data_IF_317823241701
#
_entry.id   IF_317823241701
#
_cell.length_a   1.000
_cell.length_b   1.000
_cell.length_c   1.000
_cell.angle_alpha   90.00
_cell.angle_beta   90.00
_cell.angle_gamma   90.00
#
_symmetry.space_group_name_H-M   'P 1'
#
loop_
_entity.id
_entity.type
_entity.pdbx_description
1 polymer ?
#
# COMPACT_ATOMS: atom_id res chain seq x y z
N UNK A 1 53.27 17.12 59.81
CA UNK A 1 54.03 16.13 59.63
C UNK A 1 53.25 15.09 59.63
N UNK A 2 53.43 13.92 59.01
CA UNK A 2 53.80 13.49 57.92
C UNK A 2 53.01 12.63 57.57
N UNK A 3 52.69 12.67 56.24
CA UNK A 3 52.46 11.44 54.93
C UNK A 3 52.59 10.20 55.21
N UNK A 4 51.41 9.58 54.08
CA UNK A 4 51.78 8.67 53.10
C UNK A 4 50.57 7.71 52.96
N UNK A 5 50.09 7.02 51.72
CA UNK A 5 50.03 7.09 50.71
C UNK A 5 49.39 5.92 49.78
N UNK A 6 48.47 6.51 48.61
CA UNK A 6 47.96 5.30 47.48
C UNK A 6 46.36 4.83 48.04
N UNK A 7 45.97 3.97 47.06
CA UNK A 7 45.79 4.62 45.62
C UNK A 7 44.67 5.10 44.80
N UNK A 8 44.86 5.98 43.54
CA UNK A 8 44.03 6.61 42.45
C UNK A 8 43.97 5.16 42.13
N UNK A 9 42.14 4.85 41.93
CA UNK A 9 41.78 3.53 41.01
C UNK A 9 41.75 4.67 39.97
N UNK A 10 41.85 4.54 38.86
CA UNK A 10 41.81 5.26 37.60
C UNK A 10 41.13 4.31 36.85
N UNK A 11 39.46 5.10 37.36
CA UNK A 11 38.77 4.11 35.98
C UNK A 11 38.69 5.01 34.71
N UNK A 12 38.91 4.22 33.93
CA UNK A 12 39.31 4.30 32.42
C UNK A 12 37.55 4.32 32.31
N UNK A 13 36.37 5.25 31.94
CA UNK A 13 35.25 5.11 31.41
C UNK A 13 35.31 4.87 30.31
N UNK A 14 35.27 3.87 29.47
CA UNK A 14 35.11 3.25 28.57
C UNK A 14 33.85 3.86 27.08
N UNK A 15 34.16 4.60 26.98
CA UNK A 15 32.90 5.55 26.05
C UNK A 15 32.20 4.19 24.87
N UNK A 16 31.75 3.08 25.28
CA UNK A 16 30.89 2.66 24.67
C UNK A 16 29.74 3.58 23.78
N UNK A 17 30.71 3.48 22.60
CA UNK A 17 29.60 4.17 21.16
C UNK A 17 28.60 2.54 21.08
N UNK A 18 27.87 2.45 21.52
CA UNK A 18 26.50 1.73 21.50
C UNK A 18 26.17 1.77 20.27
N UNK A 19 26.56 1.44 19.08
CA UNK A 19 25.84 1.52 18.08
C UNK A 19 24.03 1.29 18.01
N UNK A 20 23.85 1.88 18.09
CA UNK A 20 22.20 1.85 17.88
C UNK A 20 22.18 1.11 16.81
N UNK A 21 22.08 -0.23 16.51
CA UNK A 21 21.23 -1.02 15.64
C UNK A 21 20.07 -0.26 15.36
N UNK A 22 19.70 0.23 14.23
CA UNK A 22 18.23 0.50 14.00
C UNK A 22 17.59 -0.64 13.59
N UNK A 23 16.79 -1.04 14.74
CA UNK A 23 15.85 -1.66 14.76
C UNK A 23 14.56 -1.90 13.61
N UNK A 24 14.91 -2.51 12.79
CA UNK A 24 14.33 -2.23 11.64
C UNK A 24 12.34 -1.80 11.68
N UNK A 25 12.23 -0.61 10.94
CA UNK A 25 10.78 0.09 10.78
C UNK A 25 10.07 -1.22 10.14
N UNK A 26 9.98 -2.41 10.95
CA UNK A 26 8.61 -2.86 10.50
C UNK A 26 7.24 -2.65 10.43
N UNK A 27 6.61 -2.17 9.59
CA UNK A 27 5.42 -2.42 9.21
C UNK A 27 5.02 -3.93 9.98
N UNK A 28 3.85 -3.96 10.43
CA UNK A 28 3.68 -5.45 11.00
C UNK A 28 3.33 -6.11 9.98
N UNK A 29 3.93 -7.25 9.64
CA UNK A 29 4.01 -8.43 9.05
C UNK A 29 2.03 -8.52 8.05
N UNK A 30 2.28 -8.68 6.92
CA UNK A 30 0.93 -8.82 6.16
C UNK A 30 -0.04 -7.91 5.40
N UNK A 31 0.43 -6.67 5.99
CA UNK A 31 -0.81 -5.49 5.02
C UNK A 31 -0.52 -5.93 3.28
N UNK A 32 -1.58 -6.17 2.62
CA UNK A 32 -1.36 -6.34 1.18
C UNK A 32 -1.39 -4.88 0.14
N UNK A 33 -0.03 -5.41 -0.45
CA UNK A 33 0.26 -4.21 -1.59
C UNK A 33 -0.54 -4.96 -2.90
N UNK A 34 -1.45 -3.83 -3.32
CA UNK A 34 -2.12 -4.17 -4.46
C UNK A 34 -0.98 -3.87 -5.78
N UNK A 35 -0.51 -4.33 -6.66
CA UNK A 35 0.00 -4.52 -8.20
C UNK A 35 -1.01 -4.21 -8.97
N UNK A 36 -0.81 -3.55 -9.94
CA UNK A 36 -1.86 -3.29 -11.57
C UNK A 36 -0.82 -3.29 -12.66
N UNK A 37 -0.95 -3.96 -13.43
CA UNK A 37 -0.78 -3.80 -14.65
C UNK A 37 -1.38 -2.89 -15.50
N UNK A 38 -1.12 -1.60 -16.07
CA UNK A 38 -1.64 -1.22 -17.36
C UNK A 38 -1.39 -1.53 -18.79
N UNK A 39 -2.12 -1.05 -19.63
CA UNK A 39 -2.12 -0.49 -21.17
C UNK A 39 -0.40 0.18 -21.18
N UNK A 40 0.73 -0.06 -22.02
CA UNK A 40 1.85 0.76 -22.37
C UNK A 40 2.60 0.06 -21.20
N UNK A 41 2.71 -0.33 -21.00
CA UNK A 41 4.11 -1.14 -19.99
C UNK A 41 3.77 0.04 -18.61
N UNK A 42 2.59 -0.17 -18.05
CA UNK A 42 2.83 0.84 -17.01
C UNK A 42 1.90 -0.15 -15.85
N UNK A 43 2.72 -0.01 -14.20
CA UNK A 43 2.17 -0.76 -13.54
C UNK A 43 2.02 0.52 -12.17
N UNK A 44 0.95 0.33 -11.24
CA UNK A 44 0.46 0.85 -10.32
C UNK A 44 1.17 -0.25 -9.12
N UNK A 45 1.64 0.86 -8.22
CA UNK A 45 1.69 0.13 -6.90
C UNK A 45 0.84 1.19 -5.35
N UNK A 46 -0.37 0.15 -5.15
CA UNK A 46 -1.40 0.59 -3.92
C UNK A 46 -1.29 0.02 -3.16
N UNK A 47 -0.89 0.96 -1.68
CA UNK A 47 -0.18 0.54 -0.48
C UNK A 47 -1.72 0.50 0.53
N UNK A 48 -1.43 -0.31 1.91
CA UNK A 48 -2.73 -0.22 2.70
C UNK A 48 -3.20 1.22 2.90
N UNK A 49 -1.92 2.07 3.27
CA UNK A 49 -2.23 3.66 3.57
C UNK A 49 -2.70 4.76 2.11
N UNK A 50 -3.25 3.89 1.22
CA UNK A 50 -3.30 4.67 0.06
C UNK A 50 -2.70 5.57 -0.78
N UNK A 51 -1.31 5.25 -0.09
CA UNK A 51 0.17 5.77 -1.55
C UNK A 51 0.00 5.09 -2.63
N UNK A 52 0.01 6.15 -3.92
CA UNK A 52 -0.28 5.12 -4.77
C UNK A 52 1.01 5.65 -6.02
N UNK A 53 2.09 4.37 -6.22
CA UNK A 53 3.30 4.37 -7.25
C UNK A 53 2.89 3.86 -8.11
N UNK A 54 3.47 4.84 -9.37
CA UNK A 54 3.27 4.18 -10.55
C UNK A 54 4.61 4.51 -11.50
N UNK A 55 4.83 3.18 -11.88
CA UNK A 55 6.01 3.09 -13.00
C UNK A 55 5.78 3.17 -14.20
N UNK A 56 6.37 3.48 -15.38
CA UNK A 56 6.11 3.75 -16.20
C UNK A 56 7.38 3.09 -17.03
N UNK A 57 7.50 2.32 -17.85
CA UNK A 57 8.55 1.41 -19.17
C UNK A 57 8.83 2.56 -20.30
N UNK A 58 7.78 2.76 -20.35
CA UNK A 58 8.14 3.51 -22.48
C UNK A 58 6.63 4.62 -22.23
N UNK A 59 7.22 5.45 -23.29
CA UNK A 59 6.34 6.47 -23.79
C UNK A 59 6.12 7.69 -23.34
N UNK A 60 5.40 8.57 -23.94
CA UNK A 60 4.62 9.97 -23.52
C UNK A 60 3.56 10.07 -23.76
N UNK A 61 2.76 8.74 -23.85
CA UNK A 61 0.88 8.53 -24.07
C UNK A 61 0.77 8.97 -23.17
N UNK A 62 -0.52 9.92 -22.50
CA UNK A 62 -1.16 10.06 -21.12
C UNK A 62 -1.69 8.98 -20.63
N UNK A 63 -1.26 8.82 -19.29
CA UNK A 63 -1.62 7.59 -18.21
C UNK A 63 -3.24 7.78 -18.47
N UNK A 64 -3.71 6.20 -17.81
CA UNK A 64 -5.14 5.93 -17.83
C UNK A 64 -5.70 6.68 -16.71
N UNK A 65 -6.88 7.61 -16.87
CA UNK A 65 -7.62 8.47 -16.34
C UNK A 65 -7.35 8.13 -14.92
N UNK A 66 -7.40 6.64 -14.06
CA UNK A 66 -7.60 6.25 -13.19
C UNK A 66 -6.08 5.81 -12.90
N UNK A 67 -5.19 6.49 -13.20
CA UNK A 67 -3.80 7.06 -12.61
C UNK A 67 -3.82 8.55 -12.34
N UNK A 68 -4.89 9.63 -12.58
CA UNK A 68 -4.49 10.58 -12.35
C UNK A 68 -4.52 11.04 -10.74
N UNK A 69 -4.87 10.35 -9.73
CA UNK A 69 -4.66 10.76 -8.46
C UNK A 69 -3.46 9.90 -7.84
N UNK A 70 -2.26 9.54 -8.73
CA UNK A 70 -1.17 8.64 -8.27
C UNK A 70 -0.22 9.65 -7.62
N UNK A 71 -0.07 9.71 -6.27
CA UNK A 71 1.34 10.11 -5.60
C UNK A 71 2.43 10.52 -6.10
N UNK A 72 2.98 9.39 -6.70
CA UNK A 72 4.59 9.57 -7.00
C UNK A 72 4.48 8.59 -8.74
N UNK A 73 4.91 9.29 -9.54
CA UNK A 73 5.11 9.06 -10.97
C UNK A 73 6.29 8.86 -11.60
N UNK A 74 6.75 7.63 -11.73
CA UNK A 74 8.55 7.51 -11.98
C UNK A 74 8.33 7.23 -13.43
N UNK A 75 8.77 8.11 -14.57
CA UNK A 75 8.71 7.08 -16.22
C UNK A 75 10.11 7.55 -16.28
N UNK A 76 10.70 6.02 -16.66
CA UNK A 76 12.02 5.75 -17.46
C UNK A 76 12.19 6.08 -18.69
N UNK A 77 12.28 7.13 -19.56
CA UNK A 77 12.15 7.57 -20.68
C UNK A 77 13.77 7.19 -21.07
N UNK A 78 13.73 6.74 -22.67
CA UNK A 78 14.99 6.34 -23.16
C UNK A 78 15.45 7.32 -23.56
N UNK A 79 15.56 8.29 -23.21
CA UNK A 79 16.44 9.38 -23.13
C UNK A 79 17.84 9.19 -23.44
N UNK A 80 19.15 8.87 -24.04
CA UNK A 80 20.27 8.54 -24.06
C UNK A 80 20.88 8.76 -23.10
N UNK A 81 20.48 9.28 -22.02
CA UNK A 81 21.25 9.74 -20.90
C UNK A 81 20.86 9.27 -19.51
N UNK A 82 19.68 8.46 -19.57
CA UNK A 82 19.71 7.53 -18.19
C UNK A 82 19.28 8.37 -17.42
N UNK A 83 18.32 9.76 -17.22
CA UNK A 83 17.57 10.04 -16.03
C UNK A 83 16.11 9.52 -15.72
N UNK A 84 16.22 9.57 -14.77
CA UNK A 84 14.82 9.20 -14.45
C UNK A 84 14.13 10.05 -13.93
N UNK A 85 12.71 10.50 -15.14
CA UNK A 85 12.14 11.46 -14.81
C UNK A 85 10.70 11.30 -13.53
N UNK A 86 10.87 11.31 -12.08
CA UNK A 86 10.01 11.26 -11.51
C UNK A 86 9.38 12.39 -11.47
N UNK A 87 7.74 12.58 -11.89
CA UNK A 87 6.77 13.37 -11.52
C UNK A 87 6.25 13.03 -10.21
N UNK A 88 6.65 14.07 -9.14
CA UNK A 88 5.98 13.60 -8.00
C UNK A 88 4.62 14.64 -7.90
N UNK A 89 3.54 14.52 -7.98
CA UNK A 89 2.04 15.06 -8.12
C UNK A 89 1.38 15.02 -6.46
N UNK A 90 2.73 16.40 -6.15
CA UNK A 90 2.09 16.73 -4.48
C UNK A 90 1.23 18.08 -5.02
N UNK A 91 -0.26 18.08 -4.73
CA UNK A 91 -0.97 19.07 -5.04
C UNK A 91 -0.60 20.39 -3.70
N UNK A 92 -0.22 21.44 -4.59
CA UNK A 92 0.62 22.73 -3.50
C UNK A 92 -0.13 23.24 -2.33
N UNK A 93 0.38 23.45 -1.24
CA UNK A 93 -0.58 23.76 0.09
C UNK A 93 -1.10 24.59 -0.64
N UNK A 94 -2.47 24.83 -0.20
CA UNK A 94 -3.01 25.80 -0.35
C UNK A 94 -3.33 26.81 -1.89
N UNK A 95 -2.94 25.71 -2.71
CA UNK A 95 -3.41 25.93 -4.46
C UNK A 95 -4.69 24.55 -4.81
N UNK A 96 -5.75 25.41 -5.39
CA UNK A 96 -6.58 24.02 -5.78
C UNK A 96 -6.45 24.01 -7.23
N UNK A 97 -5.38 23.98 -7.34
CA UNK A 97 -4.76 23.58 -8.98
C UNK A 97 -3.52 22.66 -8.57
N UNK A 98 -3.67 21.11 -7.94
CA UNK A 98 -2.64 20.08 -7.74
C UNK A 98 -1.21 20.48 -9.02
N UNK A 99 -0.64 21.60 -8.63
CA UNK A 99 0.70 21.72 -9.44
C UNK A 99 1.53 20.13 -9.26
N UNK A 100 1.63 19.51 -10.28
CA UNK A 100 2.78 18.24 -10.57
C UNK A 100 4.35 19.02 -10.34
N UNK A 101 4.94 18.54 -9.58
CA UNK A 101 6.40 18.73 -9.63
C UNK A 101 6.94 18.22 -10.18
N UNK A 102 7.63 18.40 -11.44
CA UNK A 102 8.61 17.16 -12.00
C UNK A 102 9.73 17.53 -11.67
N UNK A 103 10.28 16.74 -10.97
CA UNK A 103 12.20 15.98 -10.66
C UNK A 103 12.80 15.67 -11.77
N UNK A 104 13.91 15.77 -12.39
CA UNK A 104 14.46 15.02 -12.98
C UNK A 104 15.75 14.13 -11.84
N UNK A 105 15.80 13.10 -11.93
CA UNK A 105 16.81 12.72 -10.97
C UNK A 105 17.82 11.92 -11.69
N UNK A 106 19.08 11.85 -11.65
CA UNK A 106 20.08 10.99 -12.54
C UNK A 106 19.36 9.79 -11.44
N UNK A 107 19.15 8.32 -12.42
CA UNK A 107 18.75 7.28 -12.07
C UNK A 107 19.74 6.69 -11.11
N UNK A 108 21.13 6.69 -11.17
CA UNK A 108 22.47 6.44 -10.09
C UNK A 108 21.97 7.05 -8.57
N UNK A 109 21.19 8.53 -8.69
CA UNK A 109 20.68 8.92 -7.71
C UNK A 109 19.45 8.72 -7.29
N UNK A 110 18.65 7.79 -7.35
CA UNK A 110 17.38 7.24 -7.05
C UNK A 110 17.30 6.64 -5.63
N UNK A 111 17.90 7.06 -4.60
CA UNK A 111 17.09 6.27 -3.16
C UNK A 111 16.15 6.90 -2.33
N UNK A 112 14.83 6.96 -2.44
CA UNK A 112 14.34 8.08 -1.82
C UNK A 112 13.11 7.55 -1.26
N UNK A 113 12.23 8.39 -0.22
CA UNK A 113 10.89 7.85 0.82
C UNK A 113 9.76 8.70 0.00
N UNK A 114 8.92 7.85 -0.18
CA UNK A 114 7.64 8.93 -0.72
C UNK A 114 6.68 8.06 1.07
N UNK A 115 6.90 9.49 1.89
CA UNK A 115 5.57 9.22 3.04
C UNK A 115 4.63 10.22 3.23
N UNK A 116 3.75 9.90 3.86
CA UNK A 116 2.81 10.55 4.54
C UNK A 116 2.59 10.12 5.96
N UNK A 117 3.14 11.42 6.92
CA UNK A 117 3.00 11.15 8.12
C UNK A 117 1.67 11.23 8.61
N UNK A 118 1.39 10.91 9.94
CA UNK A 118 -0.23 11.47 10.27
C UNK A 118 -0.31 13.04 10.17
N UNK A 119 -1.55 13.19 10.38
CA UNK A 119 -2.35 14.19 10.16
C UNK A 119 -1.53 15.30 9.22
N UNK A 120 -0.52 14.59 8.15
CA UNK A 120 -0.16 15.12 6.77
C UNK A 120 -1.56 15.38 5.98
N UNK A 121 -1.64 16.61 5.03
CA UNK A 121 -2.32 16.23 4.29
C UNK A 121 -2.02 16.13 2.91
N UNK A 122 -0.49 15.89 2.67
CA UNK A 122 0.35 14.97 1.37
C UNK A 122 1.56 14.68 1.97
N UNK A 123 1.44 13.58 0.58
CA UNK A 123 3.18 12.70 0.67
C UNK A 123 3.79 13.87 0.61
N UNK A 124 5.50 13.27 1.28
CA UNK A 124 6.70 13.75 0.52
C UNK A 124 7.46 12.77 0.31
N UNK A 125 8.52 13.52 -0.74
CA UNK A 125 9.56 13.06 -1.53
C UNK A 125 10.72 13.57 -0.79
N UNK A 126 11.35 12.39 0.00
CA UNK A 126 12.15 12.90 0.22
C UNK A 126 13.84 11.98 0.13
N UNK A 127 14.92 12.59 0.11
CA UNK A 127 16.21 11.19 -0.51
C UNK A 127 16.81 10.69 1.20
N UNK A 128 16.87 9.59 0.85
CA UNK A 128 17.06 8.48 2.12
C UNK A 128 17.93 8.94 3.12
N UNK A 129 18.86 9.37 2.55
CA UNK A 129 20.30 10.28 3.51
C UNK A 129 20.15 11.69 4.10
N UNK A 130 18.61 12.18 4.11
CA UNK A 130 18.60 13.54 4.07
C UNK A 130 17.04 13.38 5.33
N UNK A 131 16.89 11.97 5.06
CA UNK A 131 15.15 11.69 6.23
C UNK A 131 15.83 11.68 7.29
N UNK A 132 15.02 12.47 8.59
CA UNK A 132 15.21 12.69 10.32
C UNK A 132 14.52 11.38 10.62
N UNK A 133 13.19 11.13 9.92
CA UNK A 133 12.39 10.50 10.53
C UNK A 133 11.79 9.73 9.13
N UNK A 134 11.10 8.16 8.67
CA UNK A 134 9.85 7.88 8.22
C UNK A 134 9.21 6.71 9.08
N UNK A 135 8.06 6.92 8.51
CA UNK A 135 6.97 6.23 9.09
C UNK A 135 6.83 4.41 9.29
N UNK A 136 6.19 4.02 9.31
CA UNK A 136 6.06 2.76 9.04
C UNK A 136 6.02 1.93 7.87
N UNK A 137 5.05 2.79 6.80
CA UNK A 137 4.03 2.47 5.83
C UNK A 137 4.76 3.48 4.80
N UNK A 138 5.90 3.76 4.88
CA UNK A 138 6.72 4.45 3.39
C UNK A 138 7.17 3.57 2.51
N UNK A 139 7.26 4.47 1.21
CA UNK A 139 7.71 3.49 0.37
C UNK A 139 8.61 3.90 -0.26
N UNK A 140 10.17 2.90 0.19
CA UNK A 140 10.96 3.47 -0.09
C UNK A 140 11.62 2.90 -1.78
N UNK A 141 12.18 3.77 -2.51
CA UNK A 141 12.16 3.39 -3.83
C UNK A 141 13.76 3.92 -4.24
N UNK A 142 14.70 2.46 -4.36
CA UNK A 142 16.17 3.04 -4.41
C UNK A 142 16.40 1.84 -6.03
N UNK A 143 17.49 2.63 -6.29
CA UNK A 143 18.18 2.00 -7.86
C UNK A 143 19.27 0.85 -7.33
N UNK A 144 19.70 -0.07 -7.86
CA UNK A 144 20.19 -0.97 -8.15
C UNK A 144 20.88 -0.82 -9.34
N UNK A 145 22.67 -0.84 -9.26
CA UNK A 145 23.29 -1.88 -10.30
C UNK A 145 22.84 -0.92 -12.19
N UNK A 146 22.16 0.07 -11.95
CA UNK A 146 21.74 1.02 -13.20
C UNK A 146 20.81 0.06 -13.73
N UNK A 147 20.28 -1.37 -13.52
CA UNK A 147 18.83 -2.09 -14.33
C UNK A 147 17.90 -2.45 -13.50
N UNK A 148 18.30 -2.01 -12.06
CA UNK A 148 17.16 -2.16 -10.77
C UNK A 148 16.19 -1.15 -9.82
N UNK A 149 14.91 -0.84 -10.32
CA UNK A 149 14.82 -0.20 -9.10
C UNK A 149 14.06 -1.43 -8.27
N UNK A 150 14.16 -1.20 -7.11
CA UNK A 150 13.80 -1.86 -5.95
C UNK A 150 12.82 -1.02 -5.33
N UNK A 151 11.49 -1.76 -5.01
CA UNK A 151 10.54 -0.83 -4.20
C UNK A 151 10.21 -1.53 -2.97
N UNK A 152 10.02 -1.13 -2.01
CA UNK A 152 10.34 -1.44 -0.50
C UNK A 152 9.47 -1.02 0.26
N UNK A 153 7.91 -1.68 1.06
CA UNK A 153 6.69 -1.00 1.58
C UNK A 153 6.13 -2.10 1.94
N UNK A 154 5.48 -1.79 3.13
CA UNK A 154 4.40 -2.88 3.99
C UNK A 154 5.50 -4.32 4.08
N UNK A 155 7.01 -4.24 4.07
CA UNK A 155 7.49 -5.14 4.05
C UNK A 155 7.68 -6.31 3.15
N UNK A 156 7.02 -5.96 2.30
CA UNK A 156 6.96 -6.49 0.59
C UNK A 156 8.63 -5.96 -0.30
N UNK A 157 9.13 -6.34 -0.67
CA UNK A 157 10.04 -6.22 -1.81
C UNK A 157 9.79 -6.88 -3.28
N UNK A 158 9.63 -5.57 -4.38
CA UNK A 158 9.46 -5.72 -5.49
C UNK A 158 10.75 -5.28 -6.35
N UNK A 159 11.10 -6.52 -7.38
CA UNK A 159 11.94 -5.96 -8.29
C UNK A 159 11.39 -5.60 -9.47
N UNK A 160 12.02 -4.24 -10.19
CA UNK A 160 11.42 -3.53 -11.27
C UNK A 160 12.24 -3.31 -12.37
N UNK A 161 12.88 -4.54 -13.06
CA UNK A 161 14.16 -4.07 -14.30
C UNK A 161 13.93 -2.88 -15.16
N UNK A 162 14.62 -1.93 -15.21
CA UNK A 162 15.24 -1.10 -15.87
C UNK A 162 15.38 -1.29 -17.47
N UNK A 163 15.80 -2.48 -17.72
CA UNK A 163 16.60 -2.39 -18.65
C UNK A 163 16.35 -2.02 -20.13
N UNK A 164 16.72 -1.00 -20.91
CA UNK A 164 17.20 -1.41 -21.88
C UNK A 164 17.52 -2.69 -23.12
N UNK A 165 16.53 -2.32 -24.21
CA UNK A 165 16.69 -3.81 -24.64
C UNK A 165 18.16 -4.41 -25.38
N UNK A 166 18.55 -2.94 -25.46
CA UNK A 166 20.63 -2.63 -26.50
C UNK A 166 21.83 -3.23 -25.33
N UNK A 167 21.54 -3.65 -23.94
CA UNK A 167 22.35 -3.86 -23.07
C UNK A 167 22.93 -5.69 -23.24
N UNK A 168 23.92 -5.81 -23.93
CA UNK A 168 24.74 -6.42 -24.07
C UNK A 168 24.35 -8.28 -24.28
N UNK A 169 24.42 -9.24 -25.03
CA UNK A 169 24.37 -10.47 -25.00
C UNK A 169 24.46 -11.49 -23.63
N UNK A 170 25.05 -10.84 -22.59
CA UNK A 170 24.96 -11.22 -21.07
C UNK A 170 25.16 -10.72 -20.24
N UNK A 171 24.41 -9.62 -19.82
CA UNK A 171 24.41 -8.60 -18.91
C UNK A 171 24.58 -9.29 -17.63
N UNK A 172 25.30 -8.47 -16.48
CA UNK A 172 25.82 -9.17 -15.09
C UNK A 172 24.56 -8.98 -14.60
N UNK A 173 24.62 -10.11 -13.70
CA UNK A 173 23.15 -9.79 -12.83
C UNK A 173 23.12 -8.94 -11.77
N UNK A 174 21.96 -8.09 -11.59
CA UNK A 174 22.05 -7.09 -10.91
C UNK A 174 22.24 -8.04 -9.28
N UNK A 175 23.43 -7.08 -8.37
CA UNK A 175 23.90 -7.73 -6.83
C UNK A 175 22.67 -6.87 -6.46
N UNK A 176 21.93 -7.84 -5.34
CA UNK A 176 21.59 -6.83 -4.14
C UNK A 176 21.88 -6.81 -3.24
N UNK A 177 21.96 -6.38 -1.90
CA UNK A 177 23.00 -6.24 -0.99
C UNK A 177 22.47 -7.48 -0.01
N UNK A 178 23.43 -8.38 0.65
CA UNK A 178 23.66 -9.83 1.26
C UNK A 178 21.98 -9.50 1.96
N UNK A 179 21.40 -10.58 1.56
CA UNK A 179 19.88 -10.97 2.91
C UNK A 179 18.74 -9.93 2.26
N UNK A 180 19.14 -9.55 1.42
CA UNK A 180 17.51 -8.86 0.27
C UNK A 180 16.57 -9.86 -0.28
N UNK A 181 16.40 -9.96 0.16
CA UNK A 181 15.16 -10.53 -1.10
C UNK A 181 13.91 -10.47 -1.66
N UNK A 182 13.78 -10.50 -2.55
CA UNK A 182 12.41 -10.25 -3.60
C UNK A 182 11.64 -10.96 -3.64
N UNK A 183 10.02 -10.45 -3.08
CA UNK A 183 8.74 -10.97 -2.77
C UNK A 183 8.33 -11.17 -4.68
N UNK A 184 8.72 -9.83 -5.74
CA UNK A 184 8.46 -10.23 -6.65
C UNK A 184 8.94 -9.57 -7.73
N UNK A 185 9.37 -10.28 -8.82
CA UNK A 185 9.62 -9.59 -10.09
C UNK A 185 8.67 -9.24 -11.16
N UNK A 186 8.66 -7.90 -11.15
CA UNK A 186 7.63 -7.53 -12.30
C UNK A 186 8.07 -7.08 -13.68
N UNK A 187 7.95 -7.71 -14.33
CA UNK A 187 8.47 -7.50 -16.34
C UNK A 187 7.49 -6.74 -16.98
N UNK A 188 7.92 -5.92 -17.34
CA UNK A 188 7.63 -5.11 -18.49
C UNK A 188 7.00 -6.10 -19.63
N UNK A 189 5.45 -5.46 -20.60
CA UNK A 189 4.97 -5.88 -21.42
C UNK A 189 5.62 -6.44 -22.46
N UNK A 190 7.09 -6.26 -23.01
CA UNK A 190 7.99 -6.02 -23.91
C UNK A 190 8.55 -7.84 -23.83
N UNK A 191 7.96 -8.50 -24.91
CA UNK A 191 8.94 -9.71 -25.21
C UNK A 191 8.10 -10.68 -23.66
N UNK A 192 7.08 -10.32 -23.22
CA UNK A 192 6.60 -10.88 -22.00
C UNK A 192 5.58 -12.47 -22.46
N UNK A 193 5.60 -12.81 -23.72
CA UNK A 193 4.44 -13.93 -24.13
C UNK A 193 5.82 -14.82 -24.35
N UNK A 194 6.73 -14.64 -24.61
CA UNK A 194 8.06 -15.92 -25.19
C UNK A 194 8.77 -16.35 -23.23
N UNK A 195 8.63 -15.03 -22.33
CA UNK A 195 8.84 -15.55 -20.82
C UNK A 195 8.09 -16.52 -20.02
N UNK A 196 6.58 -15.73 -20.42
CA UNK A 196 5.49 -17.03 -19.70
C UNK A 196 5.49 -18.35 -20.67
N UNK A 197 5.51 -18.39 -21.98
CA UNK A 197 5.66 -19.84 -22.84
C UNK A 197 6.89 -20.61 -21.82
N UNK A 198 7.85 -19.67 -21.36
CA UNK A 198 9.01 -20.74 -21.31
C UNK A 198 9.17 -21.14 -19.86
N UNK A 199 8.65 -20.62 -19.10
CA UNK A 199 9.07 -19.98 -17.65
C UNK A 199 9.83 -19.65 -17.16
N UNK A 200 10.65 -19.12 -17.76
CA UNK A 200 12.15 -19.14 -17.67
C UNK A 200 12.84 -17.91 -17.42
N UNK A 201 13.28 -17.27 -16.81
CA UNK A 201 14.21 -16.19 -16.09
C UNK A 201 15.48 -16.17 -17.22
N UNK A 202 15.36 -14.96 -17.36
CA UNK A 202 17.15 -15.18 -18.05
C UNK A 202 18.00 -14.91 -16.19
N UNK A 203 19.03 -15.88 -16.82
CA UNK A 203 20.38 -16.13 -15.18
C UNK A 203 20.77 -14.69 -14.71
N UNK A 204 20.50 -13.76 -15.17
CA UNK A 204 20.62 -12.36 -14.29
C UNK A 204 19.21 -12.11 -13.36
N UNK A 205 18.25 -12.41 -13.70
CA UNK A 205 17.20 -12.50 -12.70
C UNK A 205 16.76 -13.12 -11.87
N UNK A 206 17.12 -14.76 -12.32
CA UNK A 206 17.04 -16.01 -11.64
C UNK A 206 17.44 -15.63 -10.53
N UNK A 207 18.95 -15.13 -10.40
CA UNK A 207 19.59 -14.69 -8.87
C UNK A 207 18.93 -13.97 -7.62
N UNK A 208 18.25 -13.23 -8.58
CA UNK A 208 17.24 -12.47 -7.35
C UNK A 208 16.30 -13.07 -6.73
N UNK A 209 16.20 -14.93 -6.96
CA UNK A 209 15.13 -16.01 -6.67
C UNK A 209 13.95 -15.31 -6.48
N UNK A 210 13.20 -14.49 -6.99
CA UNK A 210 11.65 -13.65 -6.63
C UNK A 210 10.97 -15.03 -6.65
N UNK A 211 9.96 -14.55 -5.10
CA UNK A 211 9.25 -15.99 -5.05
C UNK A 211 7.77 -15.41 -6.18
N UNK A 212 7.56 -14.33 -6.61
CA UNK A 212 6.86 -14.51 -7.53
C UNK A 212 7.26 -13.43 -8.98
N UNK A 213 6.90 -14.05 -10.15
CA UNK A 213 6.94 -13.43 -11.23
C UNK A 213 5.97 -12.69 -11.93
N UNK A 214 5.94 -11.92 -12.06
CA UNK A 214 4.44 -11.30 -12.36
C UNK A 214 4.67 -10.27 -14.01
N UNK A 215 4.09 -10.49 -14.79
CA UNK A 215 3.92 -10.62 -15.81
C UNK A 215 2.78 -10.29 -16.51
N UNK A 216 2.73 -8.93 -17.49
CA UNK A 216 0.95 -8.77 -18.26
C UNK A 216 0.99 -10.28 -19.33
N UNK A 217 -0.19 -10.25 -18.86
CA UNK A 217 -1.02 -11.40 -19.80
C UNK A 217 -0.71 -11.05 -21.50
N UNK A 218 -0.21 -11.91 -22.26
CA UNK A 218 -0.50 -11.86 -23.68
C UNK A 218 -2.18 -11.44 -24.11
N UNK A 219 -2.27 -10.51 -24.91
CA UNK A 219 -3.90 -10.04 -25.59
C UNK A 219 -4.08 -10.81 -26.46
N UNK A 220 -3.74 -11.83 -26.87
CA UNK A 220 -4.14 -12.72 -28.38
C UNK A 220 -3.85 -14.10 -27.63
N UNK A 221 -4.18 -14.13 -26.50
CA UNK A 221 -4.09 -15.83 -25.74
C UNK A 221 -5.93 -16.39 -24.45
N UNK A 222 -6.71 -15.80 -25.55
CA UNK A 222 -8.23 -15.92 -24.90
C UNK A 222 -8.17 -17.48 -24.55
N UNK A 223 -7.65 -18.80 -24.99
CA UNK A 223 -7.79 -20.42 -24.74
C UNK A 223 -7.33 -20.33 -22.56
N UNK A 224 -9.04 -20.70 -22.01
CA UNK A 224 -8.36 -21.04 -21.02
C UNK A 224 -7.92 -22.60 -20.56
N UNK A 225 -6.61 -22.36 -21.86
CA UNK A 225 -5.61 -24.01 -21.47
C UNK A 225 -4.97 -23.93 -19.84
N UNK A 226 -5.76 -24.41 -19.26
CA UNK A 226 -5.10 -24.82 -17.75
C UNK A 226 -3.25 -24.61 -18.23
N UNK A 227 -2.64 -23.67 -17.43
CA UNK A 227 -0.93 -23.20 -17.55
C UNK A 227 -0.51 -24.45 -17.21
N UNK A 228 1.00 -24.73 -17.94
CA UNK A 228 1.72 -25.50 -17.70
C UNK A 228 1.87 -25.02 -16.16
N UNK A 229 2.23 -26.23 -14.92
CA UNK A 229 1.64 -26.01 -13.42
C UNK A 229 1.89 -25.10 -12.66
N UNK A 230 3.37 -23.55 -13.59
CA UNK A 230 3.62 -22.93 -12.04
C UNK A 230 2.80 -21.55 -12.58
N UNK A 231 2.20 -21.12 -13.75
CA UNK A 231 1.43 -20.24 -14.35
C UNK A 231 -0.08 -20.14 -13.51
N UNK A 232 0.18 -19.10 -12.80
CA UNK A 232 -1.66 -18.54 -12.64
C UNK A 232 -2.04 -17.33 -12.99
N UNK A 233 -3.11 -17.45 -13.71
CA UNK A 233 -3.52 -15.80 -14.58
C UNK A 233 -4.49 -15.71 -13.09
N UNK A 234 -4.31 -14.19 -13.16
CA UNK A 234 -5.03 -13.51 -12.40
C UNK A 234 -6.59 -12.78 -12.90
N UNK A 235 -7.29 -12.50 -11.98
CA UNK A 235 -8.28 -12.12 -12.62
C UNK A 235 -8.34 -10.80 -12.90
N UNK A 236 -8.46 -9.95 -14.31
CA UNK A 236 -7.84 -8.48 -14.84
C UNK A 236 -6.56 -8.46 -14.51
N UNK A 237 -7.01 -7.33 -13.76
CA UNK A 237 -4.92 -6.59 -14.23
C UNK A 237 -4.45 -6.16 -12.72
N UNK A 238 -5.14 -6.98 -11.27
CA UNK A 238 -5.02 -6.57 -10.12
C UNK A 238 -4.39 -7.96 -9.31
N UNK A 239 -3.05 -7.69 -8.63
CA UNK A 239 -2.56 -8.63 -7.79
C UNK A 239 -2.25 -8.42 -6.39
N UNK A 240 -2.76 -9.05 -5.55
CA UNK A 240 -2.66 -8.87 -4.14
C UNK A 240 -1.29 -9.68 -3.73
N UNK A 241 -0.42 -8.64 -3.35
CA UNK A 241 1.02 -9.20 -2.72
C UNK A 241 1.52 -8.71 -1.03
N UNK A 242 2.28 -9.89 -0.18
CA UNK A 242 2.24 -9.36 0.41
C UNK A 242 3.53 -10.02 1.26
N UNK A 243 3.97 -9.83 2.21
CA UNK A 243 5.77 -9.92 2.91
C UNK A 243 5.60 -11.87 3.35
N UNK A 244 6.13 -12.61 2.50
CA UNK A 244 5.87 -13.72 3.31
C UNK A 244 6.95 -14.39 3.81
N UNK A 245 7.40 -15.16 4.69
CA UNK A 245 9.24 -15.96 5.06
C UNK A 245 9.73 -16.80 3.93
N UNK A 246 10.68 -15.94 3.89
CA UNK A 246 11.72 -17.21 2.85
C UNK A 246 11.02 -18.84 2.66
N UNK A 247 10.19 -19.63 1.54
CA UNK A 247 10.38 -20.66 1.51
C UNK A 247 11.07 -21.20 0.24
N UNK A 248 11.44 -22.83 0.32
CA UNK A 248 12.18 -23.25 -0.46
C UNK A 248 11.74 -23.54 -1.60
N UNK A 249 9.77 -22.72 -2.36
CA UNK A 249 9.45 -23.37 -3.09
C UNK A 249 10.21 -22.60 -4.41
N UNK A 250 9.76 -23.04 -5.50
CA UNK A 250 9.87 -22.55 -6.94
C UNK A 250 9.02 -21.08 -7.36
N UNK A 251 9.82 -20.04 -7.87
CA UNK A 251 9.03 -18.76 -8.10
C UNK A 251 7.59 -19.36 -8.59
N UNK A 252 6.73 -18.61 -8.35
CA UNK A 252 5.29 -18.90 -9.05
C UNK A 252 5.24 -17.85 -10.07
N UNK A 253 4.63 -17.39 -11.13
CA UNK A 253 4.34 -17.03 -12.34
C UNK A 253 3.32 -16.42 -12.16
N UNK A 254 2.76 -15.54 -12.36
CA UNK A 254 1.54 -14.67 -12.31
C UNK A 254 1.12 -13.70 -13.69
N UNK A 255 0.19 -14.32 -14.99
CA UNK A 255 -0.38 -13.30 -15.29
C UNK A 255 -1.25 -12.41 -14.79
N UNK A 256 -1.06 -11.23 -15.60
CA UNK A 256 -1.97 -10.17 -15.42
C UNK A 256 -2.62 -9.47 -16.70
N UNK A 257 -3.72 -9.41 -16.65
CA UNK A 257 -4.26 -8.33 -17.90
C UNK A 257 -3.55 -6.94 -18.06
N UNK A 258 -3.87 -6.07 -19.30
CA UNK A 258 -3.44 -5.17 -19.07
C UNK A 258 -4.69 -4.16 -18.91
N UNK A 259 -5.71 -4.72 -19.01
CA UNK A 259 -7.40 -4.38 -19.12
C UNK A 259 -7.48 -4.41 -17.87
N UNK A 260 -8.38 -3.19 -16.99
CA UNK A 260 -8.83 -3.34 -15.67
C UNK A 260 -10.40 -3.60 -15.32
N UNK A 261 -10.28 -4.87 -14.45
CA UNK A 261 -11.30 -5.76 -14.20
C UNK A 261 -12.32 -4.56 -14.09
N UNK A 262 -13.52 -4.75 -14.87
CA UNK A 262 -14.59 -4.20 -14.81
C UNK A 262 -15.57 -4.80 -13.71
N UNK A 263 -16.30 -4.34 -12.73
CA UNK A 263 -16.92 -4.53 -11.47
C UNK A 263 -18.43 -4.32 -12.36
N UNK A 264 -19.31 -5.70 -12.29
CA UNK A 264 -20.68 -6.37 -12.59
C UNK A 264 -21.35 -4.81 -12.18
N UNK A 265 -22.55 -3.94 -12.60
CA UNK A 265 -23.28 -3.27 -12.61
C UNK A 265 -23.78 -3.33 -11.36
N UNK A 266 -24.43 -4.22 -10.92
CA UNK A 266 -24.88 -4.11 -9.76
C UNK A 266 -24.50 -4.68 -8.86
N UNK A 267 -22.95 -4.73 -8.63
CA UNK A 267 -21.88 -5.26 -7.82
C UNK A 267 -21.08 -3.55 -7.33
N UNK A 268 -21.26 -2.85 -8.37
CA UNK A 268 -21.00 -1.40 -8.65
C UNK A 268 -21.92 -0.17 -8.02
N UNK A 269 -23.32 -1.00 -7.81
CA UNK A 269 -24.10 0.14 -7.53
C UNK A 269 -23.85 -0.14 -6.16
N UNK A 270 -24.06 -1.70 -5.28
CA UNK A 270 -23.91 -1.75 -4.23
C UNK A 270 -22.35 -1.00 -3.31
N UNK A 271 -21.55 -1.12 -4.02
CA UNK A 271 -20.32 -0.50 -3.87
C UNK A 271 -20.39 1.18 -3.73
N UNK A 272 -20.72 1.88 -4.70
CA UNK A 272 -21.27 3.21 -4.54
C UNK A 272 -21.82 3.36 -3.54
N UNK A 273 -22.96 3.15 -3.06
CA UNK A 273 -23.97 3.23 -2.24
C UNK A 273 -23.44 3.24 -0.55
N UNK A 274 -22.17 2.24 -0.55
CA UNK A 274 -21.25 2.31 0.81
C UNK A 274 -20.43 3.07 0.77
N UNK A 275 -20.02 3.28 -0.48
CA UNK A 275 -18.99 4.50 -0.23
C UNK A 275 -19.16 6.04 -0.41
N UNK A 276 -20.48 6.13 -0.72
CA UNK A 276 -21.13 7.39 -0.46
C UNK A 276 -21.52 8.04 1.00
N UNK A 277 -21.60 6.83 1.94
CA UNK A 277 -21.97 6.81 3.10
C UNK A 277 -21.10 6.35 4.01
N UNK A 278 -20.34 5.92 3.60
CA UNK A 278 -18.14 6.81 4.15
C UNK A 278 -18.22 7.78 4.01
N UNK A 279 -18.24 8.26 2.41
CA UNK A 279 -18.07 10.03 2.34
C UNK A 279 -18.06 10.91 3.04
N UNK A 280 -19.39 10.40 3.19
CA UNK A 280 -20.52 11.64 4.34
C UNK A 280 -20.19 11.10 5.87
N UNK A 281 -19.36 10.75 5.96
CA UNK A 281 -18.76 9.91 7.43
C UNK A 281 -17.57 10.74 7.21
N UNK A 282 -16.69 11.16 6.82
CA UNK A 282 -15.25 11.20 6.49
C UNK A 282 -15.55 12.86 6.02
N UNK A 283 -16.57 13.25 5.45
CA UNK A 283 -16.84 14.94 5.44
C UNK A 283 -17.82 15.77 7.04
N UNK A 284 -18.42 14.83 7.78
CA UNK A 284 -18.26 14.76 9.37
C UNK A 284 -16.97 14.92 10.32
N UNK A 285 -16.76 13.98 10.49
CA UNK A 285 -14.80 13.63 11.17
C UNK A 285 -14.04 14.42 10.59
N UNK A 286 -13.83 14.53 9.54
CA UNK A 286 -13.05 15.63 9.27
C UNK A 286 -12.97 17.03 9.25
N UNK A 287 -14.07 17.58 10.47
CA UNK A 287 -14.07 18.82 11.00
C UNK A 287 -13.99 18.92 12.07
N UNK A 288 -13.31 17.85 12.51
CA UNK A 288 -13.51 17.46 14.30
C UNK A 288 -12.12 17.58 14.40
N UNK A 289 -11.54 18.60 16.08
CA UNK A 289 -10.31 18.42 15.90
C UNK A 289 -10.05 17.01 16.78
N UNK A 290 -9.13 16.67 17.54
CA UNK A 290 -8.30 15.77 18.07
C UNK A 290 -9.07 15.81 19.29
N UNK A 291 -9.64 16.53 20.30
CA UNK A 291 -10.60 16.85 21.70
C UNK A 291 -11.82 16.80 21.07
N UNK A 292 -12.22 16.84 20.25
CA UNK A 292 -13.77 16.70 19.78
C UNK A 292 -13.86 15.17 19.55
N UNK A 293 -12.74 14.43 18.86
CA UNK A 293 -12.77 13.02 18.71
C UNK A 293 -12.63 12.34 19.74
N UNK A 294 -12.24 12.59 20.75
CA UNK A 294 -11.70 12.06 22.01
C UNK A 294 -12.88 12.44 23.38
N UNK A 295 -13.59 13.32 23.07
CA UNK A 295 -14.74 13.74 24.02
C UNK A 295 -15.63 12.77 24.25
N UNK A 296 -15.42 12.53 25.73
CA UNK A 296 -16.03 10.97 26.30
C UNK A 296 -17.20 11.34 27.16
N UNK A 297 -18.69 10.80 26.37
CA UNK A 297 -19.67 11.78 27.25
C UNK A 297 -20.03 11.20 28.22
N UNK A 298 -20.91 11.93 29.14
CA UNK A 298 -21.17 11.60 30.34
C UNK A 298 -22.36 10.46 30.64
N UNK A 299 -23.21 10.45 29.49
CA UNK A 299 -24.21 9.75 29.43
C UNK A 299 -23.91 8.39 28.75
N UNK A 300 -22.39 7.54 28.86
CA UNK A 300 -21.71 6.89 28.61
C UNK A 300 -21.88 6.67 27.06
N UNK A 301 -22.75 6.94 26.22
CA UNK A 301 -22.38 6.44 25.09
C UNK A 301 -21.19 6.35 24.34
N UNK A 302 -20.72 6.21 23.59
CA UNK A 302 -19.22 6.05 22.63
C UNK A 302 -18.48 7.16 22.23
N UNK A 303 -17.05 7.60 22.40
CA UNK A 303 -17.14 8.63 22.19
C UNK A 303 -16.84 8.29 20.26
N UNK A 304 -16.70 9.99 19.38
CA UNK A 304 -16.45 10.43 18.09
C UNK A 304 -15.49 9.46 17.82
N UNK A 305 -14.36 9.41 18.39
CA UNK A 305 -13.23 8.23 17.54
C UNK A 305 -13.23 6.85 17.85
N UNK A 306 -14.14 6.23 18.98
CA UNK A 306 -14.59 4.90 19.46
C UNK A 306 -15.50 4.53 17.31
N UNK A 307 -16.68 5.61 17.36
CA UNK A 307 -17.85 5.17 16.15
C UNK A 307 -16.67 5.35 14.88
N UNK A 308 -15.74 6.09 14.36
CA UNK A 308 -15.22 6.24 13.39
C UNK A 308 -13.95 4.96 13.53
N UNK A 309 -13.39 4.10 14.40
CA UNK A 309 -12.72 3.43 14.42
C UNK A 309 -13.33 1.95 14.29
N UNK A 310 -15.15 1.77 15.08
CA UNK A 310 -15.79 0.84 15.02
C UNK A 310 -16.42 0.55 13.42
N UNK A 311 -16.53 1.39 12.78
CA UNK A 311 -16.88 1.92 11.49
C UNK A 311 -16.03 1.22 10.68
N UNK A 312 -14.54 1.69 10.39
CA UNK A 312 -13.72 1.45 9.71
C UNK A 312 -13.08 -0.17 9.80
N UNK A 313 -12.94 -0.33 11.12
CA UNK A 313 -12.59 -1.52 11.61
C UNK A 313 -13.18 -2.93 11.48
N UNK A 314 -15.00 -2.34 11.81
CA UNK A 314 -15.61 -3.32 11.00
C UNK A 314 -15.57 -3.81 9.51
N UNK A 315 -15.44 -2.87 8.72
CA UNK A 315 -15.67 -3.04 6.71
C UNK A 315 -14.26 -3.99 6.69
N UNK A 316 -13.19 -3.43 7.12
CA UNK A 316 -11.96 -4.19 7.05
C UNK A 316 -11.72 -5.54 7.56
N UNK A 317 -12.72 -5.59 8.62
CA UNK A 317 -12.41 -7.09 8.85
C UNK A 317 -13.11 -7.95 7.88
N UNK A 318 -14.52 -7.96 8.16
CA UNK A 318 -15.22 -8.37 7.12
C UNK A 318 -14.58 -8.59 5.92
N UNK A 319 -14.39 -7.79 4.89
CA UNK A 319 -14.03 -7.73 3.83
C UNK A 319 -12.47 -8.91 3.61
N UNK A 320 -11.94 -8.31 4.07
CA UNK A 320 -10.07 -8.72 5.10
C UNK A 320 -10.36 -10.48 4.76
N UNK A 321 -11.47 -10.86 5.51
CA UNK A 321 -12.02 -12.54 5.59
C UNK A 321 -12.33 -13.24 4.60
N UNK A 322 -13.18 -12.39 3.53
CA UNK A 322 -14.08 -13.17 2.69
C UNK A 322 -12.51 -12.84 1.53
N UNK A 323 -11.69 -11.79 1.56
CA UNK A 323 -10.36 -11.99 0.67
C UNK A 323 -9.49 -12.96 0.83
N UNK A 324 -8.90 -12.87 2.31
CA UNK A 324 -8.15 -13.72 2.57
C UNK A 324 -8.80 -15.39 2.06
N UNK A 325 -9.82 -15.98 1.67
CA UNK A 325 -10.32 -17.35 1.25
C UNK A 325 -9.88 -17.02 -0.20
N UNK A 326 -9.68 -16.26 -0.66
CA UNK A 326 -10.10 -16.00 -2.01
C UNK A 326 -7.91 -15.95 -2.83
N UNK A 327 -7.58 -14.73 -1.58
CA UNK A 327 -6.13 -14.49 -2.29
C UNK A 327 -5.76 -14.72 -0.80
N UNK A 328 -4.49 -15.66 -0.93
CA UNK A 328 -3.74 -16.21 0.34
C UNK A 328 -2.65 -15.03 0.57
N UNK A 329 -2.40 -14.39 0.06
CA UNK A 329 -1.44 -13.05 0.12
C UNK A 329 -2.40 -11.88 1.18
N UNK A 330 -3.66 -11.78 0.94
CA UNK A 330 -4.36 -11.37 2.54
C UNK A 330 -4.97 -11.97 3.40
N UNK A 331 -4.57 -11.55 4.26
CA UNK A 331 -4.54 -11.92 5.61
C UNK A 331 -5.94 -11.60 6.57
N UNK A 332 -7.03 -11.95 7.07
CA UNK A 332 -7.79 -10.80 8.28
C UNK A 332 -7.25 -9.85 8.82
N UNK A 333 -7.93 -8.76 9.01
CA UNK A 333 -7.23 -7.66 9.37
C UNK A 333 -8.27 -6.72 10.51
N UNK A 334 -8.08 -7.22 11.82
CA UNK A 334 -8.94 -7.01 12.82
C UNK A 334 -8.51 -5.55 13.47
N UNK A 335 -8.83 -4.11 13.33
CA UNK A 335 -8.75 -3.14 13.67
C UNK A 335 -9.88 -2.72 14.89
N UNK A 336 -10.98 -3.59 15.14
CA UNK A 336 -11.75 -3.20 16.15
C UNK A 336 -11.49 -2.83 17.30
N UNK A 337 -12.39 -1.65 17.81
CA UNK A 337 -12.05 -1.21 19.17
C UNK A 337 -12.37 -1.78 20.10
N UNK A 338 -12.12 -1.78 21.31
CA UNK A 338 -12.79 -2.61 22.77
C UNK A 338 -14.45 -2.17 22.77
N UNK A 339 -15.60 -2.78 22.88
CA UNK A 339 -16.81 -2.41 22.46
C UNK A 339 -17.22 -1.84 23.49
N UNK A 340 -16.77 -1.99 24.92
CA UNK A 340 -17.05 -1.17 26.43
C UNK A 340 -16.88 0.30 26.42
N UNK A 341 -17.34 1.18 26.44
CA UNK A 341 -16.99 2.83 26.47
C UNK A 341 -15.76 2.70 27.68
N UNK A 342 -16.27 2.69 29.16
CA UNK A 342 -14.91 2.04 29.47
C UNK A 342 -13.52 1.22 29.14
N UNK A 343 -13.79 0.21 28.72
CA UNK A 343 -12.11 -0.28 28.31
C UNK A 343 -11.88 0.12 26.86
N UNK A 344 -12.48 1.36 25.71
CA UNK A 344 -12.14 2.05 25.09
C UNK A 344 -10.51 2.96 25.26
N UNK A 345 -9.71 2.14 24.97
CA UNK A 345 -8.36 3.60 24.56
C UNK A 345 -8.13 3.33 23.09
N UNK A 346 -8.20 5.00 22.51
CA UNK A 346 -8.38 5.31 21.08
C UNK A 346 -6.47 4.67 20.50
N UNK A 347 -6.68 4.12 19.53
CA UNK A 347 -5.70 3.86 18.70
C UNK A 347 -4.50 5.15 18.37
N UNK A 348 -5.52 5.64 18.48
CA UNK A 348 -4.56 7.44 18.21
C UNK A 348 -5.28 8.32 18.28
N UNK A 349 -4.81 8.59 20.08
CA UNK A 349 -5.48 9.79 20.22
C UNK A 349 -4.83 11.36 19.77
N UNK A 350 -4.11 11.23 19.24
CA UNK A 350 -3.29 12.66 18.61
C UNK A 350 -3.69 12.75 17.48
N UNK A 351 -4.69 12.06 16.65
CA UNK A 351 -4.72 12.17 14.88
C UNK A 351 -6.00 13.01 15.26
N UNK A 352 -6.51 14.14 14.02
CA UNK A 352 -7.20 15.27 13.57
C UNK A 352 -8.36 14.19 13.04
N UNK A 353 -9.67 15.28 12.69
CA UNK A 353 -10.75 14.39 12.03
C UNK A 353 -10.48 14.30 10.60
N UNK A 354 -9.02 15.09 10.05
CA UNK A 354 -8.76 14.77 9.14
C UNK A 354 -8.15 13.40 8.53
N UNK A 355 -7.18 13.21 9.13
CA UNK A 355 -6.37 11.74 9.29
C UNK A 355 -7.39 11.03 9.52
N UNK A 356 -8.79 10.96 10.81
CA UNK A 356 -9.33 10.20 10.80
C UNK A 356 -10.63 9.32 9.77
N UNK A 357 -10.50 10.61 9.23
CA UNK A 357 -11.30 11.00 7.78
C UNK A 357 -10.67 9.71 6.72
N UNK A 358 -9.21 10.51 6.42
CA UNK A 358 -8.50 9.33 5.96
C UNK A 358 -8.45 7.96 6.07
N UNK A 359 -8.25 7.65 7.29
CA UNK A 359 -8.40 6.32 7.85
C UNK A 359 -9.77 5.50 7.61
N UNK A 360 -10.98 6.24 7.15
CA UNK A 360 -11.94 5.78 6.83
C UNK A 360 -11.79 5.69 5.16
N UNK A 361 -11.23 6.63 4.42
CA UNK A 361 -11.01 6.20 3.50
C UNK A 361 -9.99 5.24 2.52
N UNK A 362 -8.98 4.96 3.71
CA UNK A 362 -7.78 3.87 3.55
C UNK A 362 -8.80 2.52 3.07
N UNK A 363 -9.69 2.38 4.25
CA UNK A 363 -10.41 1.46 4.72
C UNK A 363 -11.23 0.67 3.30
N UNK A 364 -12.27 2.48 3.17
CA UNK A 364 -13.26 2.05 1.84
C UNK A 364 -12.47 1.45 0.79
N UNK A 365 -11.09 2.04 0.20
CA UNK A 365 -10.64 2.07 -0.74
C UNK A 365 -9.65 0.69 -0.85
N UNK A 366 -9.51 -0.30 0.41
CA UNK A 366 -8.92 -1.76 0.21
C UNK A 366 -10.29 -1.98 0.13
N UNK A 367 -11.26 -1.93 0.68
CA UNK A 367 -12.53 -3.06 -0.26
C UNK A 367 -12.76 -2.84 -1.52
N UNK A 368 -12.69 -1.60 -2.14
CA UNK A 368 -12.88 -1.71 -3.62
C UNK A 368 -11.88 -2.29 -4.22
N UNK A 369 -10.57 -2.02 -4.14
CA UNK A 369 -9.05 -2.30 -4.64
C UNK A 369 -9.01 -4.04 -4.70
N UNK A 370 -9.34 -4.56 -4.00
CA UNK A 370 -9.74 -6.11 -4.14
C UNK A 370 -10.78 -6.63 -4.11
N UNK A 371 -11.99 -5.96 -4.76
CA UNK A 371 -13.37 -5.92 -5.15
C UNK A 371 -13.47 -7.19 -5.83
N UNK A 372 -12.30 -7.40 -6.66
CA UNK A 372 -12.34 -8.52 -8.05
C UNK A 372 -12.53 -9.93 -7.55
N UNK A 373 -11.60 -9.88 -6.49
CA UNK A 373 -12.02 -11.23 -5.15
C UNK A 373 -13.38 -11.45 -5.36
N UNK A 374 -14.48 -10.76 -5.52
CA UNK A 374 -16.00 -11.13 -5.58
C UNK A 374 -16.08 -11.01 -7.30
N UNK A 375 -15.73 -11.42 -7.81
CA UNK A 375 -16.47 -11.27 -9.53
C UNK A 375 -16.96 -12.55 -9.53
N UNK A 376 -16.49 -13.97 -8.87
CA UNK A 376 -17.05 -15.22 -9.05
C UNK A 376 -18.31 -15.77 -7.86
N UNK A 377 -18.32 -14.47 -6.70
CA UNK A 377 -19.20 -15.15 -5.88
C UNK A 377 -20.99 -14.35 -6.60
N UNK A 378 -21.46 -15.93 -6.46
CA UNK A 378 -23.36 -15.50 -6.20
C UNK A 378 -23.31 -14.22 -4.78
N UNK A 379 -23.83 -13.28 -5.11
CA UNK A 379 -23.96 -12.12 -4.08
C UNK A 379 -25.16 -12.21 -3.30
N UNK A 380 -25.89 -13.29 -3.68
CA UNK A 380 -26.97 -14.22 -2.46
C UNK A 380 -26.91 -15.05 -1.62
N UNK A 381 -25.61 -15.59 -1.96
CA UNK A 381 -24.90 -16.95 -1.06
C UNK A 381 -24.20 -16.33 -0.31
N UNK A 382 -23.86 -17.03 0.83
CA UNK A 382 -22.92 -16.42 2.18
C UNK A 382 -21.59 -16.51 1.57
N UNK A 383 -20.61 -15.42 1.67
CA UNK A 383 -19.72 -15.46 1.21
C UNK A 383 -18.30 -16.14 1.90
N UNK A 384 -17.13 -16.71 0.93
CA UNK A 384 -16.54 -17.50 2.12
C UNK A 384 -16.02 -16.53 3.24
N UNK A 385 -16.10 -17.17 4.25
CA UNK A 385 -15.22 -17.16 5.39
C UNK A 385 -15.98 -15.79 6.45
N UNK A 386 -17.18 -15.89 5.60
CA UNK A 386 -17.52 -14.74 6.35
C UNK A 386 -19.50 -15.46 6.55
N UNK A 387 -20.71 -15.09 7.24
CA UNK A 387 -21.66 -15.31 7.40
C UNK A 387 -22.79 -14.00 6.95
N UNK A 388 -21.76 -13.34 6.26
CA UNK A 388 -22.73 -12.47 5.48
C UNK A 388 -23.10 -13.04 3.49
N UNK A 389 -23.98 -12.65 2.98
CA UNK A 389 -23.69 -12.57 1.51
C UNK A 389 -22.92 -11.38 1.25
N UNK A 390 -22.60 -11.05 0.05
CA UNK A 390 -21.61 -9.92 -1.02
C UNK A 390 -22.85 -8.77 -0.40
N UNK A 391 -24.02 -8.75 -0.78
CA UNK A 391 -25.08 -7.93 -1.11
C UNK A 391 -25.11 -7.48 0.49
N UNK A 392 -25.77 -8.36 1.17
CA UNK A 392 -25.71 -8.02 2.79
C UNK A 392 -25.38 -7.45 2.98
N UNK A 393 -24.02 -7.81 3.52
CA UNK A 393 -22.28 -7.11 3.55
C UNK A 393 -22.00 -5.97 3.56
N UNK A 394 -22.58 -5.46 1.86
CA UNK A 394 -22.01 -4.05 1.16
C UNK A 394 -23.20 -3.17 1.85
N UNK A 395 -24.89 -3.57 1.59
CA UNK A 395 -26.15 -2.53 1.99
C UNK A 395 -26.01 -2.58 3.56
N UNK A 396 -25.39 -4.16 4.64
CA UNK A 396 -24.87 -3.02 6.00
C UNK A 396 -23.68 -2.63 6.71
N UNK A 397 -23.06 -2.42 5.79
CA UNK A 397 -21.64 -1.36 5.75
C UNK A 397 -21.92 -0.04 5.35
N UNK A 398 -23.59 0.45 4.42
CA UNK A 398 -23.73 1.18 3.95
C UNK A 398 -24.81 2.00 5.09
N UNK A 399 -25.61 1.72 5.87
CA UNK A 399 -26.44 1.55 7.07
C UNK A 399 -25.60 1.61 8.07
N UNK A 400 -24.24 1.18 8.79
CA UNK A 400 -23.50 0.99 9.83
C UNK A 400 -22.59 2.75 9.80
N UNK A 401 -22.09 3.09 8.70
CA UNK A 401 -21.65 4.40 8.32
C UNK A 401 -23.14 5.39 8.52
N UNK A 402 -23.98 5.25 8.20
CA UNK A 402 -24.95 6.24 8.25
C UNK A 402 -25.16 6.35 10.06
N UNK A 403 -25.57 5.19 11.04
CA UNK A 403 -26.38 4.85 11.80
C UNK A 403 -25.54 5.54 12.79
N UNK A 404 -23.72 5.08 12.74
CA UNK A 404 -22.90 5.67 13.38
C UNK A 404 -22.42 7.50 13.67
N UNK A 405 -22.16 7.99 12.15
CA UNK A 405 -22.25 9.11 12.08
C UNK A 405 -22.92 9.84 12.44
N UNK A 406 -24.70 9.69 12.21
CA UNK A 406 -25.63 10.65 13.13
C UNK A 406 -26.02 10.45 14.38
N UNK A 407 -25.28 9.34 15.14
CA UNK A 407 -24.64 9.08 16.60
C UNK A 407 -23.54 10.55 16.70
N UNK A 408 -22.68 10.54 15.77
CA UNK A 408 -21.78 11.54 16.42
C UNK A 408 -22.39 12.81 16.05
N UNK A 409 -22.94 13.52 15.09
CA UNK A 409 -23.70 14.69 15.27
C UNK A 409 -24.40 14.77 16.09
N UNK A 410 -25.18 13.76 17.31
CA UNK A 410 -26.09 13.77 18.14
C UNK A 410 -25.07 14.71 19.40
N UNK A 411 -24.09 14.25 19.43
CA UNK A 411 -22.90 14.27 20.38
C UNK A 411 -22.98 15.79 20.44
N UNK A 412 -22.78 16.51 19.32
CA UNK A 412 -22.53 18.09 19.37
C UNK A 412 -23.31 18.96 19.98
N UNK A 413 -24.08 18.20 20.53
CA UNK A 413 -25.22 18.76 21.55
C UNK A 413 -25.42 18.68 22.99
N UNK A 414 -24.09 17.66 23.25
CA UNK A 414 -23.97 17.45 24.55
C UNK A 414 -23.32 17.80 25.48
N UNK A 415 -23.76 18.25 26.91
CA UNK A 415 -22.98 19.25 27.62
C UNK A 415 -21.73 18.69 28.01
N UNK A 416 -20.89 19.92 27.78
CA UNK A 416 -19.30 19.84 27.73
C UNK A 416 -18.84 19.46 26.79
N UNK A 417 -19.45 19.43 25.26
CA UNK A 417 -18.62 19.10 24.22
C UNK A 417 -18.13 20.52 23.74
N UNK A 418 -16.26 19.65 23.59
CA UNK A 418 -15.20 21.13 23.25
C UNK A 418 -15.87 22.00 22.11
N UNK A 419 -15.69 23.57 22.65
CA UNK A 419 -16.23 24.45 21.18
C UNK A 419 -15.23 24.99 20.52
N UNK A 420 -14.12 24.21 20.22
CA UNK A 420 -12.61 24.48 19.41
C UNK A 420 -13.08 24.40 17.95
#
# INVERSE_FOLDING_TARGET
MPSRKFPLVALAGTLLVSCLGTTGIHADHGHPLAIRYWPQSVVSLETHWNLKVVVRWEGERPLPAELADADLILSFNDSANGVCHSALRVPAQGQQDASTITQSIPLAELDHYLDRLPNQAQPTWTESGEASFVSENVVHLSQHAERLLLVAVDGVRLAIPLQREEAAANPPAPRLPAGVQVDALLLPSRGAADRVANETLEPGWASLQPRMVVVPANPAGEADSQGSGNLRKAVGNTLAIAHRRPGTTAAQWVALHDKPWTMPAELSELFQEKERACENSQGTFAKLSAKQLNFRPKNGTHTPRWNAEHMMGRELLFFSQIYAKQETAIVPLDLNPKQMPPDYVAAHPDWDGREEARQLQRVSAFSRRFAYLLAKLDLDQTAPGSYWTPRGLLQQMRKHYAEHTANVVKKFQLPGWPKE
#
